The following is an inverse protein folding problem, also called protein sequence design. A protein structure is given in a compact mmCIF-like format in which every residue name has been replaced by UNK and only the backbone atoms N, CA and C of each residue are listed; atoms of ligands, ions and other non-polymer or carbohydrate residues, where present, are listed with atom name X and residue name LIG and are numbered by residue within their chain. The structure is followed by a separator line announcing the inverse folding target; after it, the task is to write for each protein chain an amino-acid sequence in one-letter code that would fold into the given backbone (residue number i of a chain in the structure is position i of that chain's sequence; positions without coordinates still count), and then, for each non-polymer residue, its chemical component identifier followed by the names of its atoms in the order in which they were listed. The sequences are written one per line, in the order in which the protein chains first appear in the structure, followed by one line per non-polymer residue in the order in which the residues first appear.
data_IF_196882845919
#
_entry.id   IF_196882845919
#
_cell.length_a   1.000
_cell.length_b   1.000
_cell.length_c   1.000
_cell.angle_alpha   90.00
_cell.angle_beta   90.00
_cell.angle_gamma   90.00
#
_symmetry.space_group_name_H-M   'P 1'
#
loop_
_entity.id
_entity.type
_entity.pdbx_description
1 polymer ?
#
# COMPACT_ATOMS: atom_id res chain seq x y z
N UNK A 1 -4.47 -24.82 -25.63
CA UNK A 1 -3.13 -24.86 -25.10
C UNK A 1 -3.19 -23.69 -23.90
N UNK A 2 -3.65 -23.34 -22.70
CA UNK A 2 -3.43 -22.16 -22.24
C UNK A 2 -2.11 -21.62 -21.94
N UNK A 3 -1.56 -20.86 -22.70
CA UNK A 3 -0.38 -20.02 -22.17
C UNK A 3 -0.24 -19.01 -20.94
N UNK A 4 -0.37 -19.44 -19.99
CA UNK A 4 -0.13 -19.03 -18.25
C UNK A 4 1.56 -18.40 -18.73
N UNK A 5 1.76 -17.09 -19.48
CA UNK A 5 3.12 -16.61 -19.55
C UNK A 5 3.38 -15.80 -18.65
N UNK A 6 2.43 -15.08 -17.89
CA UNK A 6 2.92 -14.39 -16.52
C UNK A 6 2.31 -14.39 -15.05
N UNK A 7 2.65 -14.84 -14.41
CA UNK A 7 1.93 -15.35 -12.91
C UNK A 7 2.52 -13.77 -12.09
N UNK A 8 1.52 -12.83 -11.72
CA UNK A 8 2.04 -11.58 -10.78
C UNK A 8 1.59 -11.59 -9.47
N UNK A 9 2.03 -11.97 -8.46
CA UNK A 9 1.60 -11.83 -6.93
C UNK A 9 2.24 -10.57 -6.99
N UNK A 10 0.62 -9.58 -6.47
CA UNK A 10 0.73 -8.25 -6.18
C UNK A 10 0.92 -7.95 -4.88
N UNK A 11 1.91 -7.38 -4.38
CA UNK A 11 2.72 -7.15 -3.20
C UNK A 11 2.34 -5.46 -3.14
N UNK A 12 1.61 -4.55 -2.60
CA UNK A 12 1.65 -3.20 -2.40
C UNK A 12 2.01 -2.12 -3.67
N UNK A 13 2.54 -2.73 -4.89
CA UNK A 13 3.16 -2.19 -5.57
C UNK A 13 2.69 -2.19 -7.29
N UNK A 14 1.87 -1.72 -7.88
CA UNK A 14 1.57 -1.34 -8.92
C UNK A 14 2.33 -0.73 -9.60
N UNK A 15 3.05 -1.67 -10.45
CA UNK A 15 4.33 -1.25 -11.86
C UNK A 15 3.89 -1.98 -12.93
N UNK A 16 3.87 -1.26 -13.82
CA UNK A 16 3.57 -1.27 -15.46
C UNK A 16 3.72 -3.14 -16.01
N UNK A 17 3.57 -4.22 -15.60
CA UNK A 17 3.49 -5.23 -16.13
C UNK A 17 1.82 -5.71 -16.52
N UNK A 18 2.04 -6.73 -17.94
CA UNK A 18 0.24 -6.65 -18.14
C UNK A 18 0.69 -8.30 -17.83
N UNK A 19 -0.10 -8.62 -16.53
CA UNK A 19 -0.09 -10.17 -16.30
C UNK A 19 -1.03 -10.95 -17.06
N UNK A 20 -1.23 -12.14 -16.87
CA UNK A 20 -2.12 -13.18 -17.47
C UNK A 20 -3.12 -13.59 -15.92
N UNK A 21 -2.51 -13.55 -15.01
CA UNK A 21 -2.82 -14.13 -13.49
C UNK A 21 -2.32 -13.10 -12.69
N UNK A 22 -3.26 -12.27 -12.03
CA UNK A 22 -3.14 -11.82 -10.28
C UNK A 22 -3.38 -12.17 -9.52
N UNK A 23 -2.65 -12.38 -8.45
CA UNK A 23 -2.92 -12.81 -7.17
C UNK A 23 -3.01 -11.89 -6.13
N UNK A 24 -3.98 -10.77 -5.77
CA UNK A 24 -3.93 -10.06 -4.82
C UNK A 24 -3.99 -10.55 -3.20
N UNK A 25 -2.28 -10.41 -2.55
CA UNK A 25 -2.58 -10.57 -0.91
C UNK A 25 -2.77 -9.88 -0.41
N UNK A 26 -4.25 -9.21 0.03
CA UNK A 26 -4.62 -8.20 1.40
C UNK A 26 -3.68 -8.43 2.03
N UNK A 27 -3.04 -7.20 2.57
CA UNK A 27 -2.21 -7.04 4.17
C UNK A 27 -2.89 -6.87 5.05
N UNK A 28 -2.42 -7.39 6.15
CA UNK A 28 -2.90 -7.38 7.53
C UNK A 28 -3.16 -5.97 7.60
N UNK A 29 -2.05 -4.84 7.10
CA UNK A 29 -2.14 -3.43 7.32
C UNK A 29 -4.02 -3.09 7.14
N UNK A 30 -3.99 -3.30 6.90
CA UNK A 30 -5.97 -2.67 6.46
C UNK A 30 -6.66 -2.89 7.09
N UNK A 31 -6.61 -3.97 8.21
CA UNK A 31 -7.75 -4.27 9.35
C UNK A 31 -7.60 -4.48 10.61
N UNK A 32 -6.09 -4.04 11.00
CA UNK A 32 -5.75 -3.74 12.77
C UNK A 32 -6.25 -2.81 13.01
N UNK A 33 -6.44 -1.81 12.15
CA UNK A 33 -6.84 -0.08 12.51
C UNK A 33 -8.43 -0.09 12.62
N UNK A 34 -8.71 -0.84 11.90
CA UNK A 34 -9.85 -1.56 11.87
C UNK A 34 -10.79 -1.93 13.00
N UNK A 35 -10.07 -3.52 13.52
CA UNK A 35 -10.98 -3.78 14.30
C UNK A 35 -11.54 -2.92 16.02
N UNK A 36 -11.25 -2.20 16.18
CA UNK A 36 -11.74 -1.25 17.29
C UNK A 36 -12.19 0.40 16.90
N UNK A 37 -12.13 0.50 15.65
CA UNK A 37 -12.66 1.89 15.25
C UNK A 37 -13.73 1.55 13.74
N UNK A 38 -14.12 0.62 13.27
CA UNK A 38 -14.74 0.32 11.98
C UNK A 38 -16.41 0.89 12.38
N UNK A 39 -16.77 1.66 13.49
CA UNK A 39 -18.13 2.26 13.08
C UNK A 39 -18.01 3.67 12.70
N UNK A 40 -16.60 3.80 11.84
CA UNK A 40 -16.74 5.22 11.51
C UNK A 40 -15.88 5.61 10.27
N UNK A 41 -15.24 4.32 9.50
CA UNK A 41 -14.00 4.87 8.69
C UNK A 41 -14.25 3.82 7.35
N UNK A 42 -15.02 3.91 6.37
CA UNK A 42 -15.24 3.09 4.97
C UNK A 42 -13.89 3.07 4.41
N UNK A 43 -12.38 3.94 4.59
CA UNK A 43 -11.35 4.11 3.53
C UNK A 43 -11.25 2.88 3.18
N UNK A 44 -10.33 2.07 4.12
CA UNK A 44 -9.69 0.77 3.53
C UNK A 44 -10.60 -0.05 2.49
N UNK A 45 -12.03 -0.10 2.87
CA UNK A 45 -12.63 -0.76 1.55
C UNK A 45 -13.48 0.28 0.48
N UNK A 46 -13.04 1.27 0.23
CA UNK A 46 -13.26 2.23 -0.88
C UNK A 46 -11.85 2.02 -1.64
N UNK A 47 -10.33 1.80 -0.73
CA UNK A 47 -9.42 1.95 -1.47
C UNK A 47 -8.62 0.42 -1.57
N UNK A 48 -9.68 -0.64 -1.26
CA UNK A 48 -9.67 -1.88 -2.08
C UNK A 48 -10.77 -2.36 -2.87
N UNK A 49 -12.00 -1.78 -3.18
CA UNK A 49 -12.69 -1.62 -4.37
C UNK A 49 -11.94 -1.12 -5.49
N UNK A 50 -11.76 0.09 -5.47
CA UNK A 50 -11.03 0.63 -6.57
C UNK A 50 -9.86 -0.30 -7.33
N UNK A 51 -8.78 -0.94 -6.37
CA UNK A 51 -7.52 -1.40 -6.63
C UNK A 51 -8.50 -2.94 -7.45
N UNK A 52 -9.38 -3.32 -6.87
CA UNK A 52 -9.61 -4.64 -7.57
C UNK A 52 -10.44 -4.20 -8.76
N UNK A 53 -11.19 -3.09 -8.89
CA UNK A 53 -11.84 -2.87 -10.25
C UNK A 53 -10.80 -2.19 -11.51
N UNK A 54 -9.75 -2.01 -10.49
CA UNK A 54 -8.72 -1.29 -11.88
C UNK A 54 -8.08 -2.32 -12.59
N UNK A 55 -7.32 -3.42 -11.45
CA UNK A 55 -6.86 -4.50 -11.81
C UNK A 55 -7.85 -5.54 -13.09
N UNK A 56 -9.14 -5.90 -12.73
CA UNK A 56 -10.22 -6.00 -13.47
C UNK A 56 -10.36 -5.52 -15.17
N UNK A 57 -9.85 -4.35 -14.88
CA UNK A 57 -10.25 -3.17 -16.21
C UNK A 57 -8.52 -3.11 -16.63
N UNK A 58 -7.60 -3.85 -16.54
CA UNK A 58 -6.31 -3.37 -17.46
C UNK A 58 -6.81 -4.39 -19.01
N UNK A 59 -5.86 -4.01 -19.80
CA UNK A 59 -5.81 -4.09 -21.23
C UNK A 59 -6.26 -5.91 -21.41
N UNK A 60 -5.54 -6.76 -20.38
CA UNK A 60 -4.88 -7.96 -20.79
C UNK A 60 -6.34 -8.64 -19.68
N UNK A 61 -7.07 -7.84 -19.28
CA UNK A 61 -8.30 -8.35 -17.93
C UNK A 61 -7.88 -9.28 -17.47
N UNK A 62 -6.60 -9.65 -16.51
CA UNK A 62 -5.79 -10.64 -16.15
C UNK A 62 -6.95 -11.44 -15.24
N UNK A 63 -6.63 -12.34 -15.05
CA UNK A 63 -7.77 -13.52 -13.70
C UNK A 63 -7.20 -12.84 -12.13
N UNK A 64 -7.93 -12.55 -11.44
CA UNK A 64 -7.79 -12.12 -10.43
C UNK A 64 -8.42 -12.76 -8.75
N UNK A 65 -7.71 -13.26 -8.63
CA UNK A 65 -7.45 -14.12 -7.04
C UNK A 65 -7.30 -13.13 -6.22
N UNK A 66 -8.32 -13.49 -4.71
CA UNK A 66 -7.93 -13.06 -3.63
C UNK A 66 -7.54 -13.64 -2.66
N UNK A 67 -6.73 -13.46 -1.94
CA UNK A 67 -5.52 -14.53 -1.11
C UNK A 67 -5.72 -13.93 0.36
N UNK A 68 -6.67 -14.76 1.39
CA UNK A 68 -6.70 -14.14 2.85
C UNK A 68 -5.91 -14.71 3.66
N UNK A 69 -4.02 -13.87 3.96
CA UNK A 69 -3.69 -14.55 4.80
C UNK A 69 -4.38 -14.02 6.12
N UNK A 70 -3.68 -14.88 6.80
CA UNK A 70 -4.10 -15.02 8.65
C UNK A 70 -2.63 -14.24 9.31
N UNK A 71 -2.59 -13.38 10.39
CA UNK A 71 -1.61 -13.49 11.36
C UNK A 71 -2.58 -13.86 13.32
N UNK A 72 -1.77 -14.50 13.53
CA UNK A 72 -1.82 -15.20 15.18
C UNK A 72 -1.75 -14.24 16.08
N UNK A 73 -0.55 -13.42 16.12
CA UNK A 73 0.53 -12.87 17.20
C UNK A 73 -0.53 -11.64 17.12
N UNK A 74 -0.57 -11.20 18.49
CA UNK A 74 -0.82 -9.39 18.48
C UNK A 74 0.36 -8.90 18.61
N UNK A 75 0.33 -7.84 18.27
CA UNK A 75 2.00 -6.51 18.62
C UNK A 75 2.10 -6.42 20.01
N UNK A 76 0.88 -6.53 20.53
CA UNK A 76 1.18 -6.40 22.02
C UNK A 76 1.50 -7.37 23.30
N UNK A 77 1.72 -9.00 22.63
CA UNK A 77 1.92 -10.50 23.31
C UNK A 77 2.87 -11.13 22.57
N UNK A 78 4.12 -10.93 23.00
CA UNK A 78 5.32 -11.58 22.80
C UNK A 78 5.81 -11.77 24.09
N UNK A 79 4.92 -11.89 25.10
CA UNK A 79 5.00 -11.97 26.54
C UNK A 79 4.19 -14.17 26.36
N UNK A 80 4.82 -14.58 26.74
CA UNK A 80 4.48 -16.32 26.36
C UNK A 80 3.42 -16.81 27.13
N UNK A 81 3.15 -16.03 28.66
CA UNK A 81 2.08 -16.85 29.52
C UNK A 81 0.43 -16.50 29.18
N UNK A 82 0.22 -15.39 28.53
CA UNK A 82 -1.28 -15.24 27.91
C UNK A 82 -1.54 -16.15 26.95
N UNK A 83 -2.35 -17.41 26.85
CA UNK A 83 -2.88 -18.13 25.58
C UNK A 83 -4.03 -17.04 25.21
N UNK A 84 -3.76 -17.18 24.26
CA UNK A 84 -4.97 -16.36 23.17
C UNK A 84 -6.19 -16.50 23.53
N UNK A 85 -7.01 -15.24 23.76
CA UNK A 85 -8.21 -15.30 23.96
C UNK A 85 -8.79 -15.59 22.48
N UNK A 86 -9.86 -16.70 22.70
CA UNK A 86 -10.96 -17.47 21.63
C UNK A 86 -11.71 -16.18 20.56
N UNK A 87 -10.80 -14.77 20.52
CA UNK A 87 -11.30 -14.14 19.68
C UNK A 87 -10.44 -13.65 18.47
N UNK A 88 -9.08 -14.04 18.08
CA UNK A 88 -8.44 -13.57 16.87
C UNK A 88 -8.97 -14.07 15.50
N UNK A 89 -9.58 -15.32 15.62
CA UNK A 89 -10.29 -15.40 14.44
C UNK A 89 -11.34 -14.56 13.55
N UNK A 90 -11.60 -13.88 14.26
CA UNK A 90 -12.62 -12.19 13.76
C UNK A 90 -12.17 -11.11 14.10
N UNK A 91 -10.59 -11.06 13.81
CA UNK A 91 -9.65 -9.25 13.98
C UNK A 91 -8.97 -9.34 12.90
N UNK A 92 -9.47 -9.86 11.73
CA UNK A 92 -9.25 -9.54 10.39
C UNK A 92 -10.12 -8.86 8.98
N UNK A 93 -9.38 -8.44 8.37
CA UNK A 93 -10.94 -7.72 7.11
C UNK A 93 -10.97 -8.90 6.25
N UNK A 94 -10.86 -10.29 6.60
CA UNK A 94 -11.60 -11.39 5.61
C UNK A 94 -13.18 -11.03 5.48
N UNK A 95 -14.01 -10.91 6.82
CA UNK A 95 -15.26 -10.84 5.90
C UNK A 95 -15.66 -9.77 5.17
N UNK A 96 -15.03 -8.35 5.64
CA UNK A 96 -14.97 -7.28 4.06
C UNK A 96 -14.78 -7.64 2.60
N UNK A 97 -13.06 -8.70 2.60
CA UNK A 97 -12.77 -8.86 1.36
C UNK A 97 -13.75 -9.62 0.87
N UNK A 98 -14.68 -10.90 1.40
CA UNK A 98 -15.32 -11.91 0.95
C UNK A 98 -16.79 -10.83 0.73
N UNK A 99 -16.92 -9.80 0.88
CA UNK A 99 -18.22 -9.11 0.36
C UNK A 99 -18.12 -8.88 -1.30
N UNK A 100 -16.88 -8.45 -1.48
CA UNK A 100 -15.71 -7.59 -2.52
C UNK A 100 -15.83 -9.03 -3.40
N UNK A 101 -15.29 -10.07 -3.23
CA UNK A 101 -14.99 -11.83 -4.05
C UNK A 101 -16.30 -12.12 -4.65
N UNK A 102 -17.22 -11.95 -3.38
CA UNK A 102 -18.78 -12.19 -4.01
C UNK A 102 -19.47 -11.49 -4.78
N UNK A 103 -19.17 -9.83 -4.67
CA UNK A 103 -19.97 -8.74 -5.69
C UNK A 103 -19.13 -8.76 -7.00
N UNK A 104 -17.77 -9.07 -6.67
CA UNK A 104 -16.97 -9.01 -7.95
C UNK A 104 -17.28 -10.36 -8.98
N UNK A 105 -17.25 -11.33 -7.72
CA UNK A 105 -17.44 -12.86 -8.88
C UNK A 105 -16.23 -13.61 -8.63
N UNK A 106 -15.35 -13.04 -7.64
CA UNK A 106 -13.82 -13.12 -7.54
C UNK A 106 -13.21 -14.80 -6.79
N UNK A 107 -12.46 -15.96 -7.65
CA UNK A 107 -12.12 -16.59 -6.43
C UNK A 107 -11.43 -15.75 -5.34
N UNK A 108 -11.64 -17.00 -4.36
CA UNK A 108 -11.23 -16.00 -2.85
C UNK A 108 -10.20 -17.56 -2.23
N UNK A 109 -9.30 -17.45 -1.58
CA UNK A 109 -8.42 -18.38 -0.89
C UNK A 109 -7.87 -18.03 0.33
N UNK A 110 -8.44 -18.52 1.50
CA UNK A 110 -8.96 -18.00 2.82
C UNK A 110 -7.75 -19.19 3.79
N UNK A 111 -6.57 -18.54 3.90
CA UNK A 111 -5.57 -19.15 5.11
C UNK A 111 -6.45 -19.34 6.26
N UNK A 112 -6.56 -18.49 6.75
CA UNK A 112 -7.75 -18.50 8.00
C UNK A 112 -8.52 -20.25 8.65
N UNK A 113 -9.50 -20.34 7.33
CA UNK A 113 -10.44 -21.39 7.40
C UNK A 113 -9.76 -22.44 7.48
N UNK A 114 -8.79 -23.15 6.14
CA UNK A 114 -8.02 -23.90 6.04
C UNK A 114 -7.20 -24.34 7.02
N UNK A 115 -6.18 -22.79 8.07
CA UNK A 115 -5.49 -23.92 9.52
C UNK A 115 -5.74 -23.30 10.57
N UNK A 116 -6.78 -22.88 10.60
CA UNK A 116 -7.04 -22.84 12.29
C UNK A 116 -7.61 -23.43 12.91
N UNK A 117 -7.78 -24.02 13.00
CA UNK A 117 -8.12 -25.07 13.69
C UNK A 117 -7.14 -26.29 13.98
N UNK A 118 -6.03 -26.23 12.68
CA UNK A 118 -4.62 -26.78 12.90
C UNK A 118 -3.88 -26.09 14.29
N UNK A 119 -4.14 -24.59 13.74
CA UNK A 119 -2.90 -23.94 14.19
C UNK A 119 -3.87 -24.16 16.07
N UNK A 120 -4.90 -24.26 16.17
CA UNK A 120 -5.70 -24.27 17.81
C UNK A 120 -5.54 -25.71 18.29
N UNK A 121 -5.45 -26.60 17.42
CA UNK A 121 -4.57 -28.23 17.87
C UNK A 121 -3.31 -28.19 18.24
N UNK A 122 -2.48 -27.40 18.03
CA UNK A 122 -0.98 -27.39 18.07
C UNK A 122 -0.35 -28.30 17.09
N UNK A 123 -1.00 -28.45 15.89
CA UNK A 123 -0.91 -29.56 15.51
C UNK A 123 0.81 -29.40 14.63
N UNK A 124 1.76 -30.63 14.32
CA UNK A 124 2.83 -30.44 14.01
C UNK A 124 2.97 -29.44 12.18
N UNK A 125 3.70 -28.68 12.53
CA UNK A 125 3.58 -27.42 11.53
C UNK A 125 2.69 -26.16 11.43
N UNK A 126 1.70 -26.56 12.44
CA UNK A 126 1.10 -25.39 12.57
C UNK A 126 1.02 -24.93 13.68
N UNK A 127 2.54 -24.95 14.67
CA UNK A 127 2.27 -24.22 15.99
C UNK A 127 2.15 -22.69 15.99
N UNK A 128 1.80 -22.48 16.92
CA UNK A 128 2.14 -21.00 17.32
C UNK A 128 2.22 -20.88 19.05
N UNK A 129 2.54 -21.25 19.46
CA UNK A 129 2.95 -21.30 20.92
C UNK A 129 4.37 -20.52 20.97
N UNK A 130 5.24 -20.42 19.94
CA UNK A 130 6.56 -19.55 19.54
C UNK A 130 6.87 -19.37 18.30
N UNK A 131 7.94 -18.53 17.92
CA UNK A 131 7.82 -18.18 16.84
C UNK A 131 9.30 -18.83 16.28
N UNK A 132 9.68 -18.53 15.09
CA UNK A 132 10.77 -19.18 14.52
C UNK A 132 12.34 -18.41 14.74
N UNK A 133 12.10 -17.53 15.08
CA UNK A 133 13.25 -16.07 15.11
C UNK A 133 13.75 -16.27 16.23
N UNK A 134 13.01 -16.61 17.34
CA UNK A 134 13.25 -16.68 18.90
C UNK A 134 13.91 -17.93 18.82
N UNK A 135 13.55 -19.42 18.25
CA UNK A 135 14.13 -20.90 18.49
C UNK A 135 15.40 -20.94 17.86
N UNK A 136 16.10 -19.85 16.65
CA UNK A 136 17.11 -19.93 15.92
C UNK A 136 18.34 -20.68 16.99
N UNK A 137 18.59 -19.81 18.01
CA UNK A 137 19.70 -20.46 18.79
C UNK A 137 19.44 -21.67 19.20
N UNK A 138 18.10 -22.32 19.77
CA UNK A 138 18.55 -23.84 20.03
C UNK A 138 18.12 -24.91 19.24
N UNK A 139 19.43 -25.17 19.09
CA UNK A 139 19.54 -26.70 17.71
C UNK A 139 18.52 -27.81 17.76
N UNK A 140 17.77 -27.76 19.08
CA UNK A 140 17.06 -28.62 19.72
C UNK A 140 15.92 -28.73 18.99
N UNK A 141 15.36 -27.62 18.82
CA UNK A 141 13.53 -26.59 18.22
C UNK A 141 13.40 -27.48 16.84
N UNK A 142 12.48 -28.32 16.76
CA UNK A 142 11.77 -29.00 15.67
C UNK A 142 11.11 -27.57 14.83
N UNK A 143 12.10 -26.71 13.41
CA UNK A 143 11.73 -25.73 12.86
C UNK A 143 10.77 -25.92 12.18
N UNK A 144 10.52 -27.30 11.63
CA UNK A 144 8.98 -27.94 10.86
C UNK A 144 7.61 -28.10 11.57
N UNK A 145 8.09 -27.40 13.05
CA UNK A 145 6.97 -27.53 13.62
C UNK A 145 6.27 -26.12 13.71
N UNK A 146 6.73 -25.59 13.82
CA UNK A 146 6.05 -23.93 13.23
C UNK A 146 5.39 -23.17 12.12
N UNK A 147 4.32 -22.86 12.37
CA UNK A 147 3.68 -21.72 11.12
C UNK A 147 4.61 -21.10 10.80
N UNK A 148 4.72 -19.93 11.88
CA UNK A 148 5.29 -18.72 11.86
C UNK A 148 6.81 -18.17 12.23
N UNK A 149 7.29 -17.38 10.79
CA UNK A 149 8.32 -16.63 11.16
C UNK A 149 8.94 -16.07 12.36
N UNK A 150 8.09 -14.62 12.43
CA UNK A 150 7.76 -13.70 13.20
C UNK A 150 6.52 -13.35 13.35
N UNK A 151 6.00 -12.65 14.51
CA UNK A 151 4.59 -12.56 14.62
C UNK A 151 3.69 -11.95 13.57
N UNK A 152 4.12 -11.96 12.34
CA UNK A 152 3.28 -12.14 11.03
C UNK A 152 3.16 -12.69 9.76
N UNK A 153 4.95 -12.79 9.40
CA UNK A 153 5.26 -13.60 8.36
C UNK A 153 4.76 -15.32 8.33
N UNK A 154 4.41 -15.88 7.43
CA UNK A 154 4.50 -17.17 7.89
C UNK A 154 5.86 -17.44 7.64
N UNK A 155 6.54 -18.82 7.73
CA UNK A 155 7.65 -19.65 8.22
C UNK A 155 7.89 -20.10 6.08
N UNK A 156 8.90 -20.14 5.93
CA UNK A 156 9.63 -20.88 4.70
C UNK A 156 9.17 -22.40 4.78
N UNK A 157 9.62 -23.09 6.05
CA UNK A 157 9.59 -24.85 5.72
C UNK A 157 7.90 -25.18 5.35
N UNK A 158 7.19 -24.21 6.41
CA UNK A 158 5.61 -24.36 6.60
C UNK A 158 4.46 -23.76 6.05
N UNK A 159 4.39 -22.20 6.41
CA UNK A 159 3.32 -21.45 6.32
C UNK A 159 3.31 -21.04 5.03
N UNK A 160 4.81 -20.57 4.20
CA UNK A 160 4.56 -19.93 3.03
C UNK A 160 4.31 -21.50 2.20
N UNK A 161 4.44 -22.70 2.48
CA UNK A 161 4.05 -24.16 1.81
C UNK A 161 2.68 -24.16 1.78
N UNK A 162 1.78 -23.72 2.69
CA UNK A 162 0.75 -24.29 2.70
C UNK A 162 0.04 -23.01 2.41
N UNK A 163 0.05 -21.82 1.87
CA UNK A 163 0.02 -21.27 1.13
C UNK A 163 0.08 -21.39 -0.27
N UNK A 164 1.34 -22.14 -0.51
CA UNK A 164 1.66 -22.36 -1.89
C UNK A 164 0.67 -23.84 -2.51
N UNK A 165 0.27 -24.68 -1.68
CA UNK A 165 -0.58 -25.49 -1.67
C UNK A 165 -1.68 -25.12 -1.88
N UNK A 166 -2.24 -24.40 -1.08
CA UNK A 166 -3.76 -23.92 -1.52
C UNK A 166 -3.95 -23.06 -2.54
N UNK A 167 -2.96 -22.34 -3.40
CA UNK A 167 -2.50 -21.83 -4.18
C UNK A 167 -2.62 -22.67 -5.78
N UNK A 168 -1.90 -23.65 -5.63
CA UNK A 168 -1.92 -24.85 -6.36
C UNK A 168 -3.15 -26.03 -6.57
N UNK A 169 -3.66 -25.86 -5.20
CA UNK A 169 -5.09 -26.30 -5.51
C UNK A 169 -6.33 -26.03 -5.91
N UNK A 170 -5.98 -24.55 -5.71
CA UNK A 170 -6.81 -23.56 -6.89
C UNK A 170 -6.74 -23.91 -7.99
N UNK A 171 -5.60 -23.88 -8.38
CA UNK A 171 -5.27 -23.94 -10.23
C UNK A 171 -5.63 -25.45 -10.78
N UNK A 172 -5.44 -26.27 -9.63
CA UNK A 172 -5.55 -27.73 -9.96
C UNK A 172 -6.98 -28.25 -10.06
N UNK A 173 -7.86 -27.76 -9.49
CA UNK A 173 -9.62 -27.27 -9.76
C UNK A 173 -10.20 -26.98 -10.71
N UNK A 174 -9.43 -25.65 -11.14
CA UNK A 174 -9.96 -24.62 -11.72
C UNK A 174 -9.39 -25.71 -13.61
N UNK A 175 -7.87 -26.27 -13.23
CA UNK A 175 -7.79 -27.06 -14.45
C UNK A 175 -8.79 -28.36 -14.88
N UNK A 176 -8.83 -29.05 -14.06
CA UNK A 176 -9.97 -30.13 -13.60
C UNK A 176 -11.30 -29.79 -14.18
N UNK A 177 -11.76 -28.59 -13.82
CA UNK A 177 -12.66 -28.05 -14.25
C UNK A 177 -13.12 -27.80 -15.68
N UNK A 178 -12.16 -27.08 -16.25
CA UNK A 178 -11.82 -26.95 -17.64
C UNK A 178 -11.57 -28.48 -18.79
N UNK A 179 -11.27 -29.58 -17.82
CA UNK A 179 -11.40 -30.64 -18.44
C UNK A 179 -12.55 -31.01 -18.39
N UNK A 180 -13.46 -31.40 -17.30
CA UNK A 180 -15.10 -32.13 -17.30
C UNK A 180 -16.35 -30.32 -18.14
N UNK A 181 -15.74 -29.33 -18.30
CA UNK A 181 -16.50 -28.44 -18.51
C UNK A 181 -15.75 -27.31 -19.56
N UNK A 182 -15.15 -27.82 -20.67
CA UNK A 182 -14.61 -26.55 -21.32
C UNK A 182 -15.46 -25.43 -21.54
N UNK A 183 -14.11 -24.63 -21.67
CA UNK A 183 -14.61 -22.36 -21.94
C UNK A 183 -15.42 -22.21 -23.00
N UNK A 184 -16.47 -21.92 -22.83
CA UNK A 184 -17.39 -21.88 -23.81
C UNK A 184 -17.67 -20.37 -24.38
N UNK A 185 -17.92 -19.86 -25.47
CA UNK A 185 -18.12 -19.00 -26.14
C UNK A 185 -18.48 -17.44 -25.24
N UNK A 186 -20.32 -17.93 -24.31
CA UNK A 186 -20.69 -17.31 -23.53
C UNK A 186 -19.79 -17.03 -22.24
N UNK A 187 -18.87 -17.38 -22.13
CA UNK A 187 -17.95 -17.29 -21.18
C UNK A 187 -16.95 -16.05 -21.27
N UNK A 188 -16.41 -15.99 -22.28
CA UNK A 188 -15.69 -14.88 -23.28
C UNK A 188 -16.72 -13.51 -22.89
N UNK A 189 -17.44 -14.04 -23.48
CA UNK A 189 -18.84 -12.63 -23.46
C UNK A 189 -19.39 -12.05 -22.11
N UNK A 190 -18.99 -13.33 -20.83
CA UNK A 190 -19.32 -12.62 -19.57
C UNK A 190 -18.12 -11.64 -18.92
N UNK A 191 -17.19 -12.80 -19.70
CA UNK A 191 -15.41 -11.93 -19.36
C UNK A 191 -15.17 -10.79 -19.70
N UNK A 192 -15.78 -10.36 -21.16
CA UNK A 192 -16.01 -9.20 -22.01
C UNK A 192 -17.09 -8.19 -21.20
N UNK A 193 -17.90 -8.15 -20.61
CA UNK A 193 -19.13 -7.98 -19.84
C UNK A 193 -18.51 -6.68 -19.12
N UNK A 194 -19.12 -5.40 -19.15
CA UNK A 194 -18.72 -4.45 -18.23
C UNK A 194 -18.67 -4.61 -16.98
N UNK A 195 -17.47 -4.56 -16.19
CA UNK A 195 -17.71 -4.19 -14.42
C UNK A 195 -18.98 -4.36 -14.02
N UNK A 196 -19.67 -4.63 -12.78
CA UNK A 196 -21.17 -3.87 -12.29
C UNK A 196 -20.42 -2.42 -11.55
N UNK A 197 -21.69 -2.02 -10.95
CA UNK A 197 -21.16 -0.46 -10.61
C UNK A 197 -20.72 -0.64 -9.15
N UNK A 198 -20.09 0.64 -8.64
CA UNK A 198 -19.13 -0.02 -7.31
C UNK A 198 -20.43 -0.50 -6.59
N UNK A 199 -19.80 -1.10 -5.54
CA UNK A 199 -20.35 -2.06 -4.21
C UNK A 199 -21.00 -0.57 -3.50
N UNK A 200 -19.46 0.71 -3.24
CA UNK A 200 -19.53 1.46 -2.24
C UNK A 200 -20.29 2.51 -3.57
N UNK A 201 -21.02 3.29 -2.79
CA UNK A 201 -21.29 4.37 -3.76
C UNK A 201 -20.53 5.14 -3.47
N UNK A 202 -20.36 5.95 -5.14
CA UNK A 202 -19.48 6.68 -6.02
C UNK A 202 -17.62 6.56 -5.24
N UNK A 203 -17.55 5.63 -5.36
CA UNK A 203 -16.02 5.31 -5.11
C UNK A 203 -15.65 4.77 -6.55
N UNK A 204 -15.51 5.67 -7.00
CA UNK A 204 -15.03 5.92 -8.40
C UNK A 204 -13.66 5.67 -8.25
N UNK A 205 -12.79 4.35 -9.04
CA UNK A 205 -11.51 4.24 -9.40
C UNK A 205 -10.95 5.48 -10.40
N UNK A 206 -9.80 6.12 -10.45
CA UNK A 206 -9.51 6.46 -11.47
C UNK A 206 -8.03 5.82 -11.89
N UNK A 207 -8.00 6.50 -13.66
CA UNK A 207 -6.80 6.13 -14.25
C UNK A 207 -5.88 7.16 -14.19
N UNK A 208 -5.90 8.43 -13.65
CA UNK A 208 -4.77 9.33 -13.46
C UNK A 208 -3.81 9.17 -12.12
N UNK A 209 -4.30 8.14 -11.82
CA UNK A 209 -3.35 7.52 -10.05
C UNK A 209 -1.81 7.15 -10.58
N UNK A 210 -0.87 7.76 -10.32
CA UNK A 210 0.34 7.96 -10.83
C UNK A 210 1.27 7.21 -9.55
N UNK A 211 1.57 6.10 -9.57
CA UNK A 211 3.00 5.64 -8.56
C UNK A 211 4.31 5.81 -9.63
N UNK A 212 5.40 6.85 -8.57
CA UNK A 212 6.14 7.18 -9.07
C UNK A 212 7.40 6.10 -8.25
N UNK A 213 8.03 5.28 -8.56
CA UNK A 213 9.62 4.64 -8.07
C UNK A 213 10.10 4.36 -8.90
N UNK A 214 11.20 3.67 -8.26
CA UNK A 214 12.85 3.72 -8.96
C UNK A 214 13.19 4.78 -10.28
N UNK A 215 13.39 4.46 -10.98
CA UNK A 215 13.64 5.31 -12.02
C UNK A 215 12.92 6.79 -12.57
N UNK A 216 11.68 6.14 -12.71
CA UNK A 216 10.48 7.04 -12.87
C UNK A 216 10.54 8.02 -11.55
N UNK A 217 10.67 7.65 -9.83
CA UNK A 217 10.86 9.00 -9.11
C UNK A 217 12.10 9.21 -9.19
N UNK A 218 13.32 8.83 -9.63
CA UNK A 218 14.40 9.39 -9.90
C UNK A 218 13.90 10.77 -10.70
N UNK A 219 13.47 10.11 -12.05
CA UNK A 219 13.30 11.43 -13.04
C UNK A 219 12.68 12.57 -13.04
N UNK A 220 11.36 12.45 -12.21
CA UNK A 220 10.38 13.61 -11.27
C UNK A 220 11.28 14.38 -10.57
N UNK A 221 12.82 14.30 -10.07
CA UNK A 221 13.50 15.38 -8.89
C UNK A 221 14.04 16.54 -10.26
N UNK A 222 13.68 17.29 -9.91
CA UNK A 222 13.86 18.55 -11.16
C UNK A 222 15.38 19.54 -10.09
N UNK A 223 14.83 19.80 -8.71
CA UNK A 223 15.94 20.40 -8.32
C UNK A 223 16.78 19.38 -7.13
N UNK A 224 18.25 19.33 -6.83
CA UNK A 224 18.92 17.98 -5.81
C UNK A 224 19.79 18.89 -5.55
N UNK A 225 19.94 19.31 -4.32
CA UNK A 225 21.01 19.64 -3.14
C UNK A 225 20.43 19.07 -2.31
N UNK A 226 22.48 18.44 -1.98
CA UNK A 226 22.77 17.31 -1.25
C UNK A 226 21.85 16.08 -0.85
N UNK A 227 20.75 15.74 -1.29
CA UNK A 227 20.09 14.62 -1.80
C UNK A 227 21.16 13.78 -2.64
N UNK A 228 21.34 12.73 -2.61
CA UNK A 228 22.21 11.39 -3.39
C UNK A 228 20.86 10.57 -3.60
N UNK A 229 20.82 10.27 -5.00
CA UNK A 229 20.24 8.62 -5.38
C UNK A 229 21.36 7.20 -5.15
N UNK A 230 20.32 6.25 -3.85
CA UNK A 230 21.24 5.20 -3.23
C UNK A 230 20.92 4.28 -3.72
N UNK A 231 21.53 3.08 -3.78
CA UNK A 231 20.93 1.89 -3.35
C UNK A 231 21.61 1.20 -2.33
N UNK A 232 20.63 1.07 -1.12
CA UNK A 232 20.97 0.49 0.02
C UNK A 232 20.33 -0.74 0.56
N UNK A 233 20.04 -1.74 -0.37
CA UNK A 233 19.72 -2.71 -0.80
C UNK A 233 21.24 -3.33 -0.59
N UNK A 234 21.60 -4.41 0.50
CA UNK A 234 22.89 -5.21 0.48
C UNK A 234 22.16 -6.22 -0.40
N UNK A 235 21.14 -6.94 -0.95
CA UNK A 235 21.15 -8.19 -1.73
C UNK A 235 21.03 -7.01 -3.87
N UNK A 236 22.08 -7.22 -4.14
CA UNK A 236 21.50 -7.19 -5.50
C UNK A 236 21.03 -6.92 -6.32
N UNK A 237 19.71 -8.17 -5.86
CA UNK A 237 18.93 -9.17 -6.66
C UNK A 237 17.59 -7.96 -6.20
N UNK A 238 17.57 -7.62 -5.03
CA UNK A 238 16.23 -6.75 -4.38
C UNK A 238 16.91 -5.19 -3.91
N UNK A 239 17.69 -4.33 -5.16
CA UNK A 239 18.30 -2.87 -4.77
C UNK A 239 17.02 -2.08 -3.87
N UNK A 240 17.57 -1.38 -2.99
CA UNK A 240 16.32 -0.31 -2.20
C UNK A 240 16.85 0.80 -2.81
N UNK A 241 16.90 1.05 -3.72
CA UNK A 241 16.55 2.54 -4.70
C UNK A 241 16.08 3.82 -3.60
N UNK A 242 16.59 4.80 -3.32
CA UNK A 242 15.99 6.00 -3.50
C UNK A 242 16.51 7.19 -3.32
N UNK A 243 16.33 8.33 -2.72
CA UNK A 243 16.67 9.53 -2.15
C UNK A 243 17.01 9.69 -0.70
N UNK A 244 18.58 9.74 -0.74
CA UNK A 244 18.71 10.12 0.68
C UNK A 244 19.93 11.58 1.02
N UNK A 245 19.57 11.68 2.05
CA UNK A 245 20.20 13.19 2.34
C UNK A 245 20.05 13.18 4.13
N UNK A 246 21.45 13.52 4.85
CA UNK A 246 21.92 13.56 6.12
C UNK A 246 22.01 14.96 6.50
N UNK A 247 22.73 16.02 5.49
CA UNK A 247 22.90 17.44 5.62
C UNK A 247 22.02 17.98 6.05
N UNK A 248 21.44 18.74 7.26
CA UNK A 248 19.97 19.63 7.95
C UNK A 248 20.34 20.82 6.40
N UNK A 249 19.14 21.17 5.91
CA UNK A 249 18.80 21.74 4.92
C UNK A 249 19.15 21.28 3.35
N UNK A 250 19.17 20.17 3.18
CA UNK A 250 19.30 19.60 2.23
C UNK A 250 18.13 19.43 1.22
N UNK A 251 17.93 19.54 0.57
CA UNK A 251 16.61 19.63 -0.41
C UNK A 251 16.48 19.23 -1.80
N UNK A 252 15.42 18.72 -1.99
CA UNK A 252 15.14 17.83 -3.55
C UNK A 252 13.41 18.51 -4.18
N UNK A 253 13.37 18.80 -5.17
CA UNK A 253 12.31 19.24 -5.32
C UNK A 253 11.39 18.63 -6.50
N UNK A 254 10.69 17.89 -6.04
CA UNK A 254 9.72 16.75 -7.35
C UNK A 254 8.51 17.72 -8.05
N UNK A 255 8.68 17.03 -10.00
CA UNK A 255 7.86 17.96 -10.13
C UNK A 255 6.26 17.21 -10.47
N UNK A 256 5.00 17.61 -10.39
CA UNK A 256 3.90 16.88 -10.53
C UNK A 256 3.07 17.52 -11.84
N UNK A 257 3.34 16.82 -12.76
CA UNK A 257 2.31 17.37 -13.95
C UNK A 257 1.18 16.21 -14.44
N UNK A 258 0.05 17.14 -14.68
CA UNK A 258 -1.23 16.21 -15.04
C UNK A 258 -1.05 15.79 -16.48
N UNK A 259 -0.10 15.50 -16.95
CA UNK A 259 0.29 14.56 -18.21
C UNK A 259 0.71 13.76 -18.38
N UNK A 260 0.99 13.28 -17.06
CA UNK A 260 1.45 11.82 -17.03
C UNK A 260 1.01 10.38 -17.67
N UNK A 261 -0.75 10.89 -17.35
CA UNK A 261 -1.41 9.95 -17.42
C UNK A 261 -2.42 10.20 -18.88
N UNK A 262 -2.62 9.38 -20.05
CA UNK A 262 -3.23 8.81 -20.93
C UNK A 262 -3.28 9.33 -22.11
N UNK A 263 -2.86 8.83 -23.56
CA UNK A 263 -3.37 8.65 -24.44
C UNK A 263 -4.65 8.40 -24.69
N UNK A 264 -5.80 8.86 -24.04
CA UNK A 264 -6.68 8.49 -24.36
C UNK A 264 -7.11 9.72 -25.21
N UNK A 265 -7.72 8.62 -26.26
CA UNK A 265 -8.14 9.30 -27.79
C UNK A 265 -9.55 9.52 -27.22
N UNK A 266 -9.92 8.97 -26.18
CA UNK A 266 -11.61 9.87 -26.03
C UNK A 266 -11.84 11.25 -26.36
N UNK A 267 -12.27 10.95 -27.55
CA UNK A 267 -12.48 12.62 -28.79
C UNK A 267 -13.60 13.33 -27.83
N UNK A 268 -14.21 12.84 -26.83
CA UNK A 268 -15.17 13.80 -26.06
C UNK A 268 -14.52 15.01 -26.10
N UNK A 269 -15.22 16.32 -26.42
CA UNK A 269 -14.31 17.42 -26.07
C UNK A 269 -14.79 17.88 -24.68
N UNK A 270 -13.50 17.76 -23.99
CA UNK A 270 -13.28 18.32 -22.72
C UNK A 270 -13.49 19.81 -22.97
N UNK A 271 -14.64 20.37 -22.31
CA UNK A 271 -15.05 22.10 -22.47
C UNK A 271 -13.49 22.88 -21.49
N UNK A 272 -12.79 23.28 -22.16
CA UNK A 272 -11.77 23.88 -21.74
C UNK A 272 -11.73 24.84 -20.40
N UNK A 273 -12.57 24.67 -19.65
CA UNK A 273 -12.57 24.72 -18.35
C UNK A 273 -11.99 23.98 -17.34
N UNK A 274 -10.58 23.29 -18.25
CA UNK A 274 -9.86 22.16 -17.08
C UNK A 274 -9.31 22.69 -15.70
N UNK A 275 -10.66 22.22 -14.84
CA UNK A 275 -10.17 21.59 -14.20
C UNK A 275 -9.52 20.85 -12.95
N UNK A 276 -9.23 21.92 -11.95
CA UNK A 276 -8.88 21.76 -11.27
C UNK A 276 -8.77 20.50 -10.30
N UNK A 277 -7.54 19.63 -10.06
CA UNK A 277 -8.21 18.55 -9.82
C UNK A 277 -7.43 18.49 -8.26
N UNK A 278 -8.13 18.12 -7.67
CA UNK A 278 -8.20 17.83 -6.16
C UNK A 278 -7.54 16.57 -5.95
N UNK A 279 -6.34 16.26 -5.75
CA UNK A 279 -5.60 15.21 -5.58
C UNK A 279 -4.58 14.77 -4.12
N UNK A 280 -4.68 13.60 -4.00
CA UNK A 280 -3.77 13.16 -2.63
C UNK A 280 -2.25 12.90 -3.07
N UNK A 281 -1.39 13.62 -2.56
CA UNK A 281 -0.18 13.53 -2.73
C UNK A 281 0.57 12.55 -1.47
N UNK A 282 1.16 11.28 -2.12
CA UNK A 282 1.62 10.43 -0.83
C UNK A 282 3.23 10.17 -1.24
N UNK A 283 4.48 10.50 -0.40
CA UNK A 283 5.59 10.47 -0.16
C UNK A 283 5.98 9.33 0.68
N UNK A 284 7.16 8.51 -0.41
CA UNK A 284 7.03 6.48 0.57
C UNK A 284 8.08 7.12 0.94
N UNK A 285 8.27 7.08 2.44
CA UNK A 285 9.87 7.53 3.11
C UNK A 285 10.17 6.40 4.03
N UNK A 286 11.43 6.63 4.51
CA UNK A 286 12.30 5.36 5.58
C UNK A 286 11.79 5.80 6.39
N UNK A 287 11.20 4.81 7.60
CA UNK A 287 11.11 5.04 9.13
C UNK A 287 12.22 3.91 9.80
N UNK A 288 13.10 4.53 10.68
CA UNK A 288 13.78 3.52 11.13
C UNK A 288 14.53 3.63 12.28
N UNK A 289 14.95 3.29 13.55
CA UNK A 289 15.25 3.17 14.67
C UNK A 289 16.52 4.29 15.36
N UNK A 290 17.69 4.34 14.08
CA UNK A 290 18.59 4.61 14.20
C UNK A 290 18.79 5.36 13.23
N UNK A 291 19.73 6.91 13.60
CA UNK A 291 20.50 7.79 12.67
C UNK A 291 19.04 8.61 11.58
N UNK A 292 17.89 8.79 11.74
CA UNK A 292 17.00 9.18 11.50
C UNK A 292 16.48 10.65 11.64
N UNK A 293 16.78 11.52 10.53
CA UNK A 293 15.89 13.04 10.68
C UNK A 293 14.52 13.04 10.48
N UNK A 294 13.98 14.64 10.61
CA UNK A 294 12.82 14.90 10.00
C UNK A 294 13.00 15.35 8.92
N UNK A 295 12.06 15.48 7.91
CA UNK A 295 11.69 15.70 6.53
C UNK A 295 10.62 16.84 6.46
N UNK A 296 10.47 18.30 6.27
CA UNK A 296 9.65 19.29 6.19
C UNK A 296 9.31 19.04 4.47
N UNK A 297 7.58 19.29 4.10
CA UNK A 297 7.52 19.63 3.06
C UNK A 297 6.91 20.64 2.69
N UNK A 298 6.88 21.40 1.47
CA UNK A 298 6.04 22.16 1.00
C UNK A 298 5.67 22.25 -0.51
N UNK A 299 4.73 22.95 -0.81
CA UNK A 299 4.85 22.64 -2.42
C UNK A 299 4.67 24.29 -3.11
N UNK A 300 4.92 24.52 -4.07
CA UNK A 300 5.06 25.80 -5.06
C UNK A 300 4.80 25.35 -6.71
N UNK A 301 4.59 26.37 -7.12
CA UNK A 301 3.91 26.41 -8.50
C UNK A 301 3.36 25.84 -9.21
N UNK A 302 1.70 26.49 -9.07
CA UNK A 302 0.58 25.63 -10.11
C UNK A 302 0.23 25.13 -9.27
N UNK A 303 0.52 24.89 -7.73
CA UNK A 303 -0.70 23.87 -6.78
C UNK A 303 -0.27 24.39 -5.87
N UNK A 304 -1.63 24.39 -4.60
CA UNK A 304 -2.06 24.43 -3.46
C UNK A 304 -2.00 23.18 -2.32
N UNK A 305 -1.07 22.95 -1.43
CA UNK A 305 -1.60 21.53 -0.57
C UNK A 305 -1.31 21.78 0.81
N UNK A 306 -1.85 20.77 1.69
CA UNK A 306 -2.35 20.57 2.72
C UNK A 306 -3.76 21.73 3.19
N UNK A 307 -3.59 21.39 4.38
CA UNK A 307 -4.94 22.49 4.55
C UNK A 307 -5.54 23.79 3.89
N UNK A 308 -4.56 24.09 2.96
CA UNK A 308 -4.62 25.12 2.32
C UNK A 308 -5.88 24.92 1.41
N UNK A 309 -5.45 23.29 0.66
CA UNK A 309 -5.77 22.59 -0.33
C UNK A 309 -7.42 22.38 -0.10
N UNK A 310 -8.02 22.28 1.07
CA UNK A 310 -9.18 21.87 2.00
C UNK A 310 -10.24 23.08 1.66
N UNK A 311 -9.53 24.05 1.88
CA UNK A 311 -10.40 25.80 1.79
C UNK A 311 -10.39 26.20 0.57
N UNK A 312 -9.72 25.78 -0.51
CA UNK A 312 -9.79 25.95 -2.25
C UNK A 312 -11.07 25.85 -2.03
N UNK A 313 -11.99 27.29 -2.83
CA UNK A 313 -12.93 27.08 -2.94
C UNK A 313 -13.61 26.73 -4.41
N UNK A 314 -14.47 25.73 -4.80
CA UNK A 314 -14.48 25.25 -6.51
C UNK A 314 -14.73 25.92 -7.68
N UNK A 315 -14.73 28.02 -7.22
CA UNK A 315 -14.35 28.67 -7.93
C UNK A 315 -12.87 28.98 -8.03
N UNK A 316 -12.30 28.79 -7.20
CA UNK A 316 -10.93 28.94 -7.33
C UNK A 316 -10.52 30.07 -7.22
N UNK A 317 -10.73 31.49 -7.09
CA UNK A 317 -10.71 33.03 -7.37
C UNK A 317 -10.08 33.25 -5.55
N UNK A 318 -8.87 33.68 -5.39
CA UNK A 318 -8.02 34.60 -4.24
C UNK A 318 -7.30 33.34 -3.55
N UNK A 319 -7.26 32.25 -4.26
CA UNK A 319 -6.23 31.56 -3.64
C UNK A 319 -4.62 31.85 -3.91
N UNK A 320 -4.40 32.71 -2.44
CA UNK A 320 -2.54 32.73 -2.57
C UNK A 320 -1.68 31.70 -2.88
N UNK A 321 -1.31 31.36 -3.87
CA UNK A 321 -0.34 30.33 -4.28
C UNK A 321 0.99 30.49 -3.84
N UNK A 322 1.43 32.27 -3.30
CA UNK A 322 3.11 32.47 -2.72
C UNK A 322 3.52 32.02 -1.40
N UNK A 323 2.64 30.82 -0.87
CA UNK A 323 2.85 30.10 0.22
C UNK A 323 4.43 28.89 -0.15
N UNK A 324 5.35 29.10 -1.44
CA UNK A 324 6.21 28.13 -1.71
C UNK A 324 7.04 27.43 0.01
N UNK A 325 7.29 28.05 0.80
CA UNK A 325 7.95 27.95 2.07
C UNK A 325 7.36 27.96 3.39
N UNK A 326 5.98 27.69 2.90
CA UNK A 326 4.48 27.09 4.25
C UNK A 326 5.41 25.26 3.94
N UNK A 327 5.87 25.15 5.37
CA UNK A 327 5.74 23.98 5.53
C UNK A 327 4.14 22.79 5.87
N UNK A 328 3.92 22.11 4.90
CA UNK A 328 2.23 21.63 4.86
C UNK A 328 2.70 20.17 5.51
N UNK A 329 3.52 19.48 5.77
CA UNK A 329 3.62 18.22 6.46
C UNK A 329 5.28 17.73 6.66
N UNK A 330 5.24 17.08 8.03
CA UNK A 330 6.80 17.02 8.58
C UNK A 330 6.61 15.06 8.24
N UNK A 331 7.69 14.66 7.66
CA UNK A 331 8.40 13.33 7.35
C UNK A 331 8.80 12.89 8.78
N UNK A 332 8.77 12.60 10.02
CA UNK A 332 9.55 12.23 10.75
C UNK A 332 9.84 10.44 10.57
N UNK A 333 11.54 10.27 10.28
CA UNK A 333 12.26 8.87 9.78
C UNK A 333 12.31 8.59 11.37
N UNK A 334 12.46 8.93 12.41
CA UNK A 334 12.77 7.75 13.64
C UNK A 334 11.23 6.89 14.07
N UNK A 335 11.82 5.46 14.07
CA UNK A 335 10.72 4.49 14.60
C UNK A 335 11.04 4.08 16.27
N UNK A 336 9.72 4.18 16.84
CA UNK A 336 10.47 3.28 18.04
C UNK A 336 10.66 1.99 18.25
N UNK A 337 10.17 1.14 16.99
CA UNK A 337 10.06 0.33 16.44
C UNK A 337 11.82 -0.28 16.15
N UNK A 338 12.05 -1.45 16.45
CA UNK A 338 13.64 -1.47 16.35
C UNK A 338 13.91 -2.37 15.27
N UNK A 339 12.60 -1.90 13.87
CA UNK A 339 12.96 -2.48 12.57
C UNK A 339 12.58 -1.15 11.60
N UNK A 340 12.73 -1.30 10.63
CA UNK A 340 13.09 -0.16 9.20
C UNK A 340 11.81 -0.46 8.30
N UNK A 341 11.07 0.41 8.25
CA UNK A 341 9.81 0.64 8.02
C UNK A 341 9.45 1.65 6.50
N UNK A 342 8.50 1.05 5.35
CA UNK A 342 8.50 2.42 4.79
C UNK A 342 6.83 2.60 5.09
N UNK A 343 7.20 3.66 5.12
CA UNK A 343 5.58 5.30 6.08
C UNK A 343 5.38 5.56 4.77
N UNK A 344 4.15 5.84 4.51
CA UNK A 344 3.28 6.94 3.45
C UNK A 344 3.09 7.79 4.04
N UNK A 345 3.90 9.16 4.02
CA UNK A 345 3.15 10.86 3.98
C UNK A 345 2.36 11.19 3.52
N UNK A 346 1.39 11.74 3.62
CA UNK A 346 0.54 12.29 2.90
C UNK A 346 -0.47 13.49 2.81
N UNK A 347 -0.40 14.26 1.87
CA UNK A 347 -1.16 15.69 2.38
C UNK A 347 -2.37 15.87 1.32
N UNK A 348 -2.97 16.97 1.17
CA UNK A 348 -3.85 16.94 0.21
C UNK A 348 -3.26 17.73 -0.81
N UNK A 349 -3.75 18.24 -2.56
CA UNK A 349 -3.18 19.14 -3.00
C UNK A 349 -4.57 19.54 -4.34
N UNK A 350 -4.67 20.39 -4.33
CA UNK A 350 -5.08 21.08 -5.88
C UNK A 350 -4.45 21.61 -6.61
N UNK A 351 -4.24 21.24 -7.96
CA UNK A 351 -3.63 21.07 -8.95
C UNK A 351 -4.26 22.14 -9.81
N UNK A 352 -3.55 23.60 -9.77
CA UNK A 352 -4.27 24.97 -10.93
C UNK A 352 -3.42 25.33 -11.86
N UNK A 353 -2.11 24.82 -12.01
CA UNK A 353 -1.63 24.61 -13.17
C UNK A 353 -0.70 23.18 -13.48
N UNK A 354 -0.85 23.15 -14.97
CA UNK A 354 0.03 22.19 -15.57
C UNK A 354 1.43 21.13 -14.73
N UNK A 355 1.50 22.10 -13.73
CA UNK A 355 2.93 22.04 -12.98
C UNK A 355 2.59 22.16 -11.83
N UNK A 356 2.83 21.17 -11.31
CA UNK A 356 2.79 21.14 -8.98
C UNK A 356 4.58 21.04 -8.96
N UNK A 357 5.24 21.60 -7.92
CA UNK A 357 6.25 21.38 -7.80
C UNK A 357 6.06 21.05 -5.88
N UNK A 358 6.48 19.81 -5.46
CA UNK A 358 6.26 19.70 -4.02
C UNK A 358 8.47 19.58 -3.94
N UNK A 359 8.30 20.12 -2.81
CA UNK A 359 9.75 20.64 -2.23
C UNK A 359 9.57 19.48 -0.54
N UNK A 360 10.83 19.13 -0.61
CA UNK A 360 11.37 18.08 0.75
C UNK A 360 12.82 18.68 1.11
N UNK A 361 12.87 18.49 2.25
CA UNK A 361 14.15 19.13 2.85
C UNK A 361 14.36 18.42 4.59
N UNK A 362 15.52 18.52 4.54
CA UNK A 362 16.02 17.13 5.86
C UNK A 362 16.23 19.06 6.97
N UNK A 363 15.12 18.77 7.57
CA UNK A 363 15.13 19.83 9.48
C UNK A 363 16.36 19.81 9.94
N UNK A 364 16.60 20.70 10.63
CA UNK A 364 17.95 20.85 11.37
C UNK A 364 17.33 20.59 12.76
N UNK A 365 16.94 19.20 12.96
CA UNK A 365 16.10 18.92 14.39
C UNK A 365 16.82 17.00 14.42
N UNK A 366 17.81 17.48 15.12
CA UNK A 366 18.67 16.47 15.68
C UNK A 366 17.91 15.82 17.11
N UNK A 367 17.46 14.52 16.41
CA UNK A 367 16.88 13.75 17.46
C UNK A 367 17.84 12.45 17.95
N UNK A 368 18.53 11.54 17.10
CA UNK A 368 19.18 10.10 17.00
C UNK A 368 20.21 10.82 16.04
N UNK A 369 21.68 10.88 15.82
CA UNK A 369 22.50 10.12 15.17
C UNK A 369 22.54 11.61 14.00
N UNK A 370 22.67 11.11 12.83
CA UNK A 370 23.00 11.74 11.76
C UNK A 370 22.03 12.38 11.08
N UNK A 371 20.64 12.66 11.33
CA UNK A 371 19.76 13.30 10.50
C UNK A 371 19.64 12.60 9.21
N UNK A 372 19.84 11.31 9.06
CA UNK A 372 19.31 10.74 7.95
C UNK A 372 17.69 10.66 7.71
N UNK A 373 17.51 11.15 6.39
CA UNK A 373 15.99 11.03 5.68
C UNK A 373 16.83 10.19 4.40
N UNK A 374 14.89 9.30 3.94
CA UNK A 374 14.95 8.63 2.51
C UNK A 374 14.08 8.63 2.11
N UNK A 375 13.58 8.59 0.98
CA UNK A 375 12.66 8.70 0.21
C UNK A 375 12.50 7.64 -1.17
N UNK A 376 11.63 6.76 -1.06
CA UNK A 376 11.93 5.59 -2.00
C UNK A 376 10.21 5.85 -2.93
N UNK A 377 9.74 6.59 -2.66
CA UNK A 377 8.95 7.38 -4.37
C UNK A 377 7.66 7.92 -3.74
N UNK A 378 6.96 8.31 -4.97
CA UNK A 378 6.02 9.43 -4.82
C UNK A 378 4.90 8.86 -5.57
N UNK A 379 3.54 8.94 -4.90
CA UNK A 379 2.26 8.57 -5.54
C UNK A 379 1.12 10.18 -5.58
N UNK A 380 0.50 10.17 -6.92
CA UNK A 380 -0.16 11.03 -6.69
C UNK A 380 -1.96 10.40 -7.40
N UNK A 381 -2.82 10.28 -6.70
CA UNK A 381 -4.07 9.82 -6.49
C UNK A 381 -4.94 10.96 -6.76
N UNK A 382 -5.88 10.38 -7.40
CA UNK A 382 -6.92 11.56 -7.62
C UNK A 382 -7.97 10.68 -7.24
N UNK A 383 -8.07 10.46 -6.26
CA UNK A 383 -9.35 9.30 -5.86
C UNK A 383 -9.47 9.92 -4.27
N UNK A 384 -11.20 10.55 -3.94
CA UNK A 384 -11.87 11.23 -3.00
C UNK A 384 -11.32 11.83 -2.32
N UNK A 385 -10.65 13.23 -2.18
CA UNK A 385 -9.71 14.00 -1.00
C UNK A 385 -10.17 13.47 0.16
N UNK A 386 -12.02 13.40 0.71
CA UNK A 386 -11.68 13.28 1.97
C UNK A 386 -11.86 12.25 2.39
N UNK A 387 -11.79 11.09 1.73
CA UNK A 387 -10.78 9.85 1.94
C UNK A 387 -9.84 9.55 2.34
N UNK A 388 -8.68 10.25 1.48
CA UNK A 388 -7.50 10.47 1.68
C UNK A 388 -7.17 11.41 2.33
N UNK A 389 -8.20 12.44 2.72
CA UNK A 389 -7.49 13.29 4.20
C UNK A 389 -8.22 12.74 5.29
N UNK A 390 -8.49 11.27 5.67
CA UNK A 390 -8.78 10.54 6.92
C UNK A 390 -7.58 9.29 6.79
N UNK A 391 -6.74 9.08 5.95
CA UNK A 391 -5.54 8.40 6.05
C UNK A 391 -4.46 9.19 6.23
N UNK A 392 -4.78 10.26 6.01
CA UNK A 392 -3.39 11.27 6.09
C UNK A 392 -3.54 11.54 7.87
N UNK A 393 -4.57 11.93 8.42
CA UNK A 393 -4.58 12.77 9.21
C UNK A 393 -4.43 11.87 10.52
N UNK A 394 -4.71 9.99 10.13
CA UNK A 394 -4.68 9.02 11.13
C UNK A 394 -3.01 9.16 11.15
N UNK A 395 -2.49 9.29 9.93
CA UNK A 395 -0.73 8.54 9.77
C UNK A 395 -0.24 10.03 10.37
N UNK A 396 -0.53 11.69 10.43
CA UNK A 396 -0.23 12.74 10.77
C UNK A 396 -0.39 12.49 12.58
N UNK A 397 -1.50 12.33 12.93
CA UNK A 397 -1.74 11.94 14.51
C UNK A 397 -0.84 10.68 15.17
N UNK A 398 -0.85 9.16 14.75
CA UNK A 398 -0.16 8.38 14.70
C UNK A 398 1.57 9.23 14.98
N UNK A 399 2.00 9.84 13.58
CA UNK A 399 3.02 10.26 13.94
C UNK A 399 3.91 11.26 14.89
N UNK A 400 3.02 12.36 14.91
CA UNK A 400 2.56 13.36 16.36
C UNK A 400 2.66 12.24 17.33
N UNK A 401 1.64 11.58 17.56
CA UNK A 401 1.91 10.85 19.04
C UNK A 401 3.35 9.75 19.34
N UNK A 402 3.80 9.30 18.34
CA UNK A 402 4.89 8.69 18.49
C UNK A 402 6.19 9.98 18.54
N UNK A 403 6.17 10.83 18.16
CA UNK A 403 6.95 12.15 18.12
C UNK A 403 6.93 13.12 19.82
N UNK A 404 6.18 12.15 20.12
CA UNK A 404 5.49 12.94 21.87
C UNK A 404 5.05 14.24 21.98
N UNK A 405 4.66 14.77 20.68
CA UNK A 405 4.09 16.20 20.25
C UNK A 405 2.44 16.54 20.99
N UNK A 406 1.86 15.35 21.12
CA UNK A 406 0.77 14.94 21.17
C UNK A 406 0.32 14.31 22.79
N UNK A 407 -0.28 14.69 23.88
CA UNK A 407 -0.04 14.19 24.97
C UNK A 407 -1.56 12.95 25.39
#
# INVERSE_FOLDING_TARGET
MLQLKRLCLIHAGICSISPTLTIWRSLWHDGWSAGLKILHGDFPLRSFEQLVRKLLRLPRRPAVVLLNIFRWFSESRIDADQRPSDTYYFTNAEAQFFEFATYYGLPLISLKAAVYHHMVAGTRGFQVDTLRFLTRSNTSADEEALFYEDPMHPSGLTGHRVISELIVGLLLSVARGLVTRPWRPSEEEQVAAALPAHMIPDNYDTNLDICLMGENFRASAIDVQGFEWLNEGRDPLAPKWGYTASTPNASIVFTITHGITTNDTDTAPRSPKHRRASVLVILAYLRSYENMGVAAVSCSGGCVCGEAASRVPVNGEGVDTDNADKVIARLDGLSQEHNSQLQLGCFPAVLLASECRVRVWVEDVQRHGINKVKLGGLIVSHTAPDAAQTMCRENLEAAERAAGFVA
#
